data_IF_684153267107
#
_entry.id   IF_684153267107
#
_cell.length_a   1.000
_cell.length_b   1.000
_cell.length_c   1.000
_cell.angle_alpha   90.00
_cell.angle_beta   90.00
_cell.angle_gamma   90.00
#
_symmetry.space_group_name_H-M   'P 1'
#
loop_
_entity.id
_entity.type
_entity.pdbx_description
1 polymer ?
#
# COMPACT_ATOMS: atom_id res chain seq x y z
N UNK A 1 -34.75 12.96 26.88
CA UNK A 1 -34.54 11.71 26.90
C UNK A 1 -32.83 10.98 26.45
N UNK A 2 -32.24 10.44 27.16
CA UNK A 2 -31.36 9.64 26.23
C UNK A 2 -31.60 8.25 25.63
N UNK A 3 -31.97 8.36 24.70
CA UNK A 3 -32.70 6.95 23.71
C UNK A 3 -31.10 5.94 23.17
N UNK A 4 -29.86 6.40 23.32
CA UNK A 4 -29.10 5.51 22.52
C UNK A 4 -28.93 4.41 23.15
N UNK A 5 -28.90 4.02 24.27
CA UNK A 5 -28.46 2.63 24.82
C UNK A 5 -29.60 1.15 24.38
N UNK A 6 -30.71 1.88 23.53
CA UNK A 6 -32.25 1.29 23.37
C UNK A 6 -31.90 0.70 21.56
N UNK A 7 -30.45 1.00 21.17
CA UNK A 7 -30.12 1.18 20.11
C UNK A 7 -28.98 0.08 19.65
N UNK A 8 -29.51 -1.01 18.95
CA UNK A 8 -28.81 -2.29 18.53
C UNK A 8 -26.92 -1.90 18.15
N UNK A 9 -26.34 -0.86 17.72
CA UNK A 9 -25.20 -0.33 17.41
C UNK A 9 -24.88 1.11 18.13
N UNK A 10 -24.96 0.60 19.73
CA UNK A 10 -24.31 1.78 20.64
C UNK A 10 -23.02 0.73 21.25
N UNK A 11 -22.12 1.45 20.82
CA UNK A 11 -21.12 0.32 21.34
C UNK A 11 -21.09 -0.11 22.76
N UNK A 12 -21.37 1.11 23.92
CA UNK A 12 -21.54 0.54 25.56
C UNK A 12 -22.20 -0.36 25.39
N UNK A 13 -23.07 -0.84 24.24
CA UNK A 13 -24.07 -2.69 24.95
C UNK A 13 -22.85 -3.46 25.34
N UNK A 14 -23.06 -4.26 26.22
CA UNK A 14 -22.74 -5.55 26.47
C UNK A 14 -22.32 -5.98 25.11
N UNK A 15 -22.71 -6.66 24.47
CA UNK A 15 -23.45 -7.59 23.25
C UNK A 15 -21.74 -7.09 22.23
N UNK A 16 -22.39 -5.32 22.03
CA UNK A 16 -21.10 -5.37 21.25
C UNK A 16 -19.97 -5.19 21.75
N UNK A 17 -19.45 -5.05 22.67
CA UNK A 17 -17.90 -4.89 23.24
C UNK A 17 -17.88 -6.54 23.55
N UNK A 18 -18.53 -7.85 23.88
CA UNK A 18 -18.01 -9.48 23.56
C UNK A 18 -17.53 -9.67 22.22
N UNK A 19 -18.62 -9.04 21.26
CA UNK A 19 -18.32 -9.23 19.73
C UNK A 19 -16.84 -8.39 19.84
N UNK A 20 -16.99 -7.30 19.75
CA UNK A 20 -15.50 -6.96 19.40
C UNK A 20 -14.22 -7.53 20.69
N UNK A 21 -14.43 -7.96 21.96
CA UNK A 21 -13.33 -8.57 22.54
C UNK A 21 -13.12 -10.19 21.50
N UNK A 22 -14.07 -10.69 21.15
CA UNK A 22 -13.85 -12.18 20.41
C UNK A 22 -13.13 -11.91 18.93
N UNK A 23 -13.80 -10.72 18.25
CA UNK A 23 -12.74 -10.48 17.02
C UNK A 23 -11.56 -10.02 16.97
N UNK A 24 -11.29 -9.65 18.22
CA UNK A 24 -9.95 -9.18 19.15
C UNK A 24 -8.81 -10.35 19.28
N UNK A 25 -10.09 -11.18 20.38
CA UNK A 25 -9.31 -12.66 20.97
C UNK A 25 -8.28 -13.18 19.50
N UNK A 26 -9.25 -13.42 18.73
CA UNK A 26 -9.37 -14.54 17.18
C UNK A 26 -8.22 -13.89 16.61
N UNK A 27 -8.13 -12.77 16.84
CA UNK A 27 -6.80 -11.56 15.54
C UNK A 27 -5.37 -11.72 16.24
N UNK A 28 -5.78 -11.93 17.70
CA UNK A 28 -4.89 -12.17 18.45
C UNK A 28 -4.06 -13.94 18.58
N UNK A 29 -4.98 -14.55 18.84
CA UNK A 29 -4.57 -15.68 18.46
C UNK A 29 -4.22 -16.55 16.92
N UNK A 30 -4.91 -15.57 16.42
CA UNK A 30 -4.37 -15.91 14.38
C UNK A 30 -3.11 -15.31 14.29
N UNK A 31 -2.78 -14.40 14.71
CA UNK A 31 -1.15 -13.90 14.97
C UNK A 31 -0.33 -14.62 15.83
N UNK A 32 -0.43 -15.04 16.84
CA UNK A 32 0.29 -16.21 17.69
C UNK A 32 0.55 -17.06 17.03
N UNK A 33 -0.66 -17.81 16.06
CA UNK A 33 -0.31 -19.20 15.01
C UNK A 33 0.70 -18.89 14.09
N UNK A 34 0.75 -17.45 13.66
CA UNK A 34 1.60 -16.89 12.44
C UNK A 34 2.90 -17.16 13.01
N UNK A 35 3.07 -16.29 14.00
CA UNK A 35 4.61 -16.50 14.64
C UNK A 35 5.06 -17.32 15.31
N UNK A 36 4.46 -18.57 15.41
CA UNK A 36 4.41 -19.78 16.03
C UNK A 36 5.33 -20.97 14.53
N UNK A 37 4.17 -20.84 13.31
CA UNK A 37 4.85 -20.85 12.15
C UNK A 37 6.21 -20.63 11.69
N UNK A 38 6.02 -18.82 11.58
CA UNK A 38 7.42 -17.83 11.16
C UNK A 38 8.29 -18.55 11.89
N UNK A 39 8.28 -18.95 13.47
CA UNK A 39 9.69 -19.36 14.30
C UNK A 39 9.87 -20.69 14.11
N UNK A 40 9.24 -21.86 14.05
CA UNK A 40 9.41 -22.88 13.67
C UNK A 40 9.92 -22.84 12.21
N UNK A 41 9.49 -22.37 11.55
CA UNK A 41 10.13 -22.40 9.95
C UNK A 41 11.81 -21.25 10.02
N UNK A 42 11.89 -20.97 11.08
CA UNK A 42 13.27 -20.15 11.44
C UNK A 42 14.26 -21.01 12.03
N UNK A 43 13.82 -21.71 12.92
CA UNK A 43 14.38 -23.00 13.22
C UNK A 43 14.49 -24.23 12.39
N UNK A 44 14.33 -24.57 11.95
CA UNK A 44 13.97 -25.27 10.83
C UNK A 44 15.12 -24.84 9.72
N UNK A 45 15.21 -23.85 8.92
CA UNK A 45 16.05 -22.79 8.25
C UNK A 45 17.27 -22.90 8.21
N UNK A 46 17.51 -22.39 10.32
CA UNK A 46 18.47 -22.51 10.75
C UNK A 46 19.32 -23.64 10.87
N UNK A 47 19.04 -24.90 11.41
CA UNK A 47 19.32 -26.61 11.35
C UNK A 47 19.37 -26.94 9.60
N UNK A 48 18.64 -26.85 8.74
CA UNK A 48 19.10 -27.54 7.34
C UNK A 48 20.15 -26.61 7.12
N UNK A 49 20.64 -24.62 7.24
CA UNK A 49 21.84 -24.39 7.05
C UNK A 49 23.05 -25.11 7.68
N UNK A 50 22.87 -25.13 9.09
CA UNK A 50 24.14 -26.12 9.66
C UNK A 50 24.45 -27.54 9.08
N UNK A 51 22.99 -28.14 8.75
CA UNK A 51 23.41 -29.43 7.75
C UNK A 51 24.26 -29.64 6.86
N UNK A 52 23.93 -28.26 5.98
CA UNK A 52 24.17 -28.19 4.45
C UNK A 52 25.39 -27.92 4.60
N UNK A 53 26.04 -26.72 5.28
CA UNK A 53 27.30 -26.31 5.91
C UNK A 53 28.11 -28.09 6.14
N UNK A 54 27.81 -28.61 7.31
CA UNK A 54 28.30 -29.80 7.45
C UNK A 54 28.52 -30.96 6.07
N UNK A 55 27.39 -30.95 5.36
CA UNK A 55 27.52 -31.92 4.14
C UNK A 55 28.65 -31.41 3.03
N UNK A 56 29.42 -30.02 3.31
CA UNK A 56 29.85 -28.88 2.16
C UNK A 56 31.23 -29.49 2.52
N UNK A 57 31.39 -29.27 4.24
CA UNK A 57 32.54 -29.58 4.94
C UNK A 57 33.02 -31.01 4.48
N UNK A 58 32.43 -31.66 4.88
CA UNK A 58 32.58 -33.64 4.53
C UNK A 58 32.89 -33.56 3.24
N UNK A 59 32.30 -33.14 1.89
CA UNK A 59 32.48 -33.21 0.93
C UNK A 59 33.70 -32.82 0.45
N UNK A 60 33.99 -31.38 1.13
CA UNK A 60 35.37 -30.95 0.97
C UNK A 60 36.37 -31.59 0.96
N UNK A 61 36.69 -32.18 2.17
CA UNK A 61 37.25 -33.41 2.65
C UNK A 61 37.19 -34.68 1.94
N UNK A 62 36.64 -35.42 1.30
CA UNK A 62 36.17 -36.27 0.75
C UNK A 62 36.87 -35.97 -0.88
N UNK A 63 36.64 -34.78 -1.42
CA UNK A 63 37.69 -34.38 -2.59
C UNK A 63 38.88 -34.06 -2.28
N UNK A 64 39.55 -33.92 -1.45
CA UNK A 64 40.43 -33.54 -0.82
C UNK A 64 41.59 -34.70 -0.58
N UNK A 65 40.82 -35.98 -0.32
CA UNK A 65 41.53 -37.44 0.00
C UNK A 65 41.53 -38.31 -0.98
N UNK A 66 40.42 -37.78 -2.06
CA UNK A 66 40.93 -38.86 -3.60
C UNK A 66 41.70 -38.38 -4.81
N UNK A 67 42.76 -36.92 -4.05
CA UNK A 67 43.74 -36.72 -4.33
C UNK A 67 45.08 -37.33 -4.26
N UNK A 68 44.95 -38.11 -3.17
CA UNK A 68 46.38 -38.51 -2.24
C UNK A 68 45.63 -39.98 -2.31
N UNK A 69 46.34 -41.38 -2.70
CA UNK A 69 45.59 -42.72 -2.90
C UNK A 69 47.22 -43.45 -3.06
N UNK A 70 48.61 -43.11 -3.08
CA UNK A 70 49.55 -44.21 -3.07
C UNK A 70 50.18 -43.49 -1.88
N UNK A 71 50.18 -44.12 -0.78
CA UNK A 71 51.17 -45.49 -0.28
C UNK A 71 50.85 -45.47 0.96
N UNK A 72 50.73 -46.90 1.65
CA UNK A 72 51.25 -47.61 2.62
C UNK A 72 51.08 -47.02 4.25
N UNK A 73 50.17 -47.86 4.93
CA UNK A 73 50.74 -48.66 6.40
C UNK A 73 51.47 -48.20 7.27
N UNK A 74 50.89 -48.35 8.86
CA UNK A 74 51.87 -48.25 9.82
C UNK A 74 50.79 -48.45 10.84
N UNK A 75 50.84 -49.18 11.81
CA UNK A 75 51.02 -49.59 13.14
C UNK A 75 51.40 -48.74 14.23
N UNK A 76 50.38 -48.99 15.60
CA UNK A 76 51.08 -48.32 16.97
C UNK A 76 50.40 -47.09 17.27
N UNK A 77 50.46 -47.03 18.81
CA UNK A 77 50.39 -48.00 19.51
C UNK A 77 49.54 -47.53 21.33
N UNK A 78 49.32 -48.09 21.92
CA UNK A 78 48.42 -47.71 23.50
C UNK A 78 49.15 -47.32 24.27
N UNK A 79 49.98 -46.07 24.92
CA UNK A 79 50.59 -45.80 25.42
C UNK A 79 50.13 -44.91 27.02
N UNK A 80 49.80 -45.89 28.03
CA UNK A 80 50.55 -45.55 29.16
C UNK A 80 51.30 -45.19 29.75
N UNK A 81 51.42 -44.15 30.24
CA UNK A 81 52.34 -43.42 31.12
C UNK A 81 52.08 -42.86 32.49
N UNK A 82 52.69 -43.84 33.38
CA UNK A 82 52.98 -43.78 34.64
C UNK A 82 54.55 -43.23 34.86
N UNK A 83 54.34 -41.84 35.95
CA UNK A 83 55.39 -41.45 36.56
C UNK A 83 54.96 -41.04 37.39
N UNK A 84 55.43 -40.98 38.54
CA UNK A 84 55.42 -40.92 40.13
C UNK A 84 56.63 -39.92 40.46
N UNK A 85 55.45 -39.13 41.53
CA UNK A 85 56.27 -38.38 42.65
C UNK A 85 57.36 -37.03 42.09
N UNK A 86 57.57 -35.87 43.05
CA UNK A 86 57.31 -35.26 44.61
C UNK A 86 57.31 -33.62 44.29
N UNK A 87 57.02 -33.11 45.32
CA UNK A 87 57.81 -32.40 46.10
C UNK A 87 56.69 -30.89 46.10
N UNK A 88 56.48 -30.51 47.67
CA UNK A 88 56.05 -29.47 48.30
C UNK A 88 55.66 -27.67 47.36
N UNK A 89 54.31 -27.61 48.52
CA UNK A 89 54.07 -26.52 48.81
C UNK A 89 54.11 -24.90 47.57
N UNK A 90 53.27 -24.98 47.41
CA UNK A 90 52.76 -23.39 47.71
C UNK A 90 50.99 -23.36 46.62
N UNK A 91 50.23 -22.84 47.43
CA UNK A 91 48.62 -22.80 47.22
C UNK A 91 48.50 -21.48 46.42
N UNK A 92 48.54 -21.89 45.26
CA UNK A 92 48.22 -20.47 44.31
C UNK A 92 46.72 -21.44 43.65
N UNK A 93 45.97 -20.62 44.19
CA UNK A 93 44.95 -20.51 43.02
C UNK A 93 44.13 -21.16 41.77
N UNK A 94 43.43 -22.94 42.47
CA UNK A 94 42.65 -23.10 41.17
C UNK A 94 41.59 -22.36 40.60
N UNK A 95 41.84 -21.67 38.99
CA UNK A 95 40.95 -20.95 38.60
C UNK A 95 39.98 -21.90 37.32
N UNK A 96 40.78 -23.15 36.73
CA UNK A 96 39.76 -23.91 35.59
C UNK A 96 39.93 -25.10 35.81
N UNK A 97 40.42 -25.93 36.94
CA UNK A 97 40.30 -27.68 37.19
C UNK A 97 38.95 -28.20 37.26
N UNK A 98 38.38 -28.78 35.84
CA UNK A 98 36.76 -29.89 36.69
C UNK A 98 37.07 -30.92 37.35
N UNK A 99 36.22 -31.89 37.76
CA UNK A 99 36.34 -32.73 38.42
C UNK A 99 36.51 -33.83 38.01
N UNK A 100 37.56 -33.90 37.05
CA UNK A 100 38.39 -35.31 36.46
C UNK A 100 39.89 -34.67 35.50
N UNK A 101 40.07 -33.82 35.84
CA UNK A 101 41.53 -33.12 35.78
C UNK A 101 41.64 -32.96 34.53
N UNK A 102 40.59 -32.16 33.16
CA UNK A 102 39.82 -31.93 32.74
C UNK A 102 40.33 -30.18 32.54
N UNK A 103 40.63 -29.09 31.90
CA UNK A 103 40.67 -27.51 31.79
C UNK A 103 39.66 -27.21 31.23
N UNK A 104 38.67 -26.61 32.16
CA UNK A 104 37.29 -26.24 31.95
C UNK A 104 37.30 -24.87 31.08
N UNK A 105 37.95 -24.82 29.61
CA UNK A 105 38.14 -23.30 29.49
C UNK A 105 36.75 -22.44 29.23
N UNK A 106 35.64 -22.80 29.38
CA UNK A 106 34.06 -22.38 29.12
C UNK A 106 33.69 -21.85 30.81
N UNK A 107 34.34 -22.32 31.67
CA UNK A 107 33.93 -22.22 32.76
C UNK A 107 33.60 -21.34 33.18
N UNK A 108 33.64 -19.84 32.90
CA UNK A 108 33.26 -18.62 32.86
C UNK A 108 31.82 -18.47 32.01
N UNK A 109 31.70 -19.08 31.30
CA UNK A 109 30.43 -18.81 30.56
C UNK A 109 29.56 -19.36 31.10
N UNK A 110 29.51 -21.06 31.32
CA UNK A 110 28.99 -21.45 32.46
C UNK A 110 28.68 -21.08 33.66
N UNK A 111 29.29 -20.45 34.34
CA UNK A 111 29.05 -19.28 35.57
C UNK A 111 28.54 -18.07 35.49
N UNK A 112 28.09 -17.57 34.02
CA UNK A 112 27.63 -16.36 33.63
C UNK A 112 27.85 -15.70 33.85
N UNK A 113 29.45 -15.60 33.89
CA UNK A 113 30.58 -14.17 34.37
C UNK A 113 31.09 -14.35 32.59
N UNK A 114 30.03 -13.49 31.51
CA UNK A 114 30.37 -12.86 30.55
C UNK A 114 29.99 -11.45 30.64
N UNK A 115 31.26 -10.88 30.76
CA UNK A 115 31.26 -9.36 30.95
C UNK A 115 30.63 -8.90 29.73
N UNK A 116 29.23 -8.69 30.05
CA UNK A 116 28.75 -7.91 28.54
C UNK A 116 29.10 -6.54 28.46
N UNK A 117 30.25 -6.32 28.14
CA UNK A 117 30.91 -4.80 27.70
C UNK A 117 30.23 -4.82 26.18
N UNK A 118 28.78 -4.16 26.58
CA UNK A 118 27.73 -3.75 25.57
C UNK A 118 28.74 -2.89 24.44
N UNK A 119 28.26 -2.91 23.45
CA UNK A 119 29.10 -1.87 22.19
C UNK A 119 28.19 -0.67 22.86
N UNK A 120 28.86 0.09 23.02
CA UNK A 120 28.22 1.85 23.62
C UNK A 120 27.05 2.25 22.03
N UNK A 121 27.95 1.81 21.03
CA UNK A 121 26.97 2.35 19.50
C UNK A 121 25.87 1.58 19.37
N UNK A 122 26.01 0.42 19.84
CA UNK A 122 24.54 -0.48 19.60
C UNK A 122 23.36 -0.33 20.56
N UNK A 123 23.66 0.49 21.58
CA UNK A 123 22.74 0.94 22.56
C UNK A 123 22.44 2.18 21.78
N UNK A 124 22.75 3.04 21.58
CA UNK A 124 22.81 4.26 21.04
C UNK A 124 21.86 3.96 19.74
N UNK A 125 22.48 3.46 19.09
CA UNK A 125 21.65 2.65 17.60
C UNK A 125 20.33 2.41 17.60
N UNK A 126 20.17 1.15 19.09
CA UNK A 126 18.68 0.82 19.60
C UNK A 126 18.17 1.80 20.16
N UNK A 127 18.53 3.01 20.31
CA UNK A 127 17.60 4.25 20.99
C UNK A 127 17.26 5.34 19.80
N UNK A 128 18.10 5.46 19.50
CA UNK A 128 17.98 5.90 18.19
C UNK A 128 16.40 5.51 16.98
N UNK A 129 16.65 3.92 16.92
CA UNK A 129 15.59 3.31 16.02
C UNK A 129 14.42 3.51 17.32
N UNK A 130 14.01 3.44 18.20
CA UNK A 130 13.27 3.38 19.51
C UNK A 130 12.51 4.88 19.04
N UNK A 131 13.81 5.99 19.38
CA UNK A 131 12.83 7.33 18.69
C UNK A 131 12.38 7.62 17.89
N UNK A 132 12.76 7.15 16.51
CA UNK A 132 12.80 7.42 15.11
C UNK A 132 11.22 6.30 15.03
N UNK A 133 10.65 5.15 15.10
CA UNK A 133 9.84 4.38 15.74
C UNK A 133 8.36 5.28 16.40
N UNK A 134 9.01 5.60 17.84
CA UNK A 134 8.20 6.53 18.41
C UNK A 134 7.92 7.88 17.57
N UNK A 135 8.80 8.67 17.13
CA UNK A 135 8.53 9.95 16.76
C UNK A 135 7.89 9.41 15.34
N UNK A 136 8.00 8.54 14.55
CA UNK A 136 6.79 7.64 13.45
C UNK A 136 5.25 7.55 13.95
N UNK A 137 5.27 6.80 15.29
CA UNK A 137 3.75 6.28 15.76
C UNK A 137 3.44 7.70 16.64
N UNK A 138 4.22 8.99 16.84
CA UNK A 138 3.36 9.95 17.13
C UNK A 138 3.82 9.98 18.75
N UNK A 139 4.70 8.86 19.28
CA UNK A 139 4.49 8.91 20.51
C UNK A 139 5.32 9.65 21.32
N UNK A 140 6.61 9.60 20.41
CA UNK A 140 7.52 10.50 21.11
C UNK A 140 7.60 11.61 20.07
N UNK A 141 7.04 13.01 20.21
CA UNK A 141 6.56 14.21 19.78
C UNK A 141 7.34 15.59 20.37
N UNK A 142 8.99 15.87 20.00
CA UNK A 142 9.81 17.20 20.93
C UNK A 142 8.77 18.25 20.78
N UNK A 143 8.80 18.92 22.02
CA UNK A 143 8.25 20.09 21.93
C UNK A 143 9.06 21.08 21.04
N UNK A 144 8.50 22.29 20.41
CA UNK A 144 9.53 23.02 19.72
C UNK A 144 9.58 22.29 18.20
N UNK A 145 9.75 21.16 17.75
CA UNK A 145 9.66 20.60 16.36
C UNK A 145 8.25 21.01 15.75
N UNK A 146 7.95 22.61 15.71
CA UNK A 146 6.57 22.59 15.28
C UNK A 146 6.63 21.82 13.53
N UNK A 147 5.78 20.76 13.21
CA UNK A 147 5.12 20.89 11.81
C UNK A 147 5.61 21.52 10.32
N UNK A 148 7.24 21.35 10.27
CA UNK A 148 7.88 22.16 8.96
C UNK A 148 8.26 20.66 8.70
N UNK A 149 9.01 19.59 9.47
CA UNK A 149 8.84 18.44 8.28
C UNK A 149 7.77 17.54 8.17
N UNK A 150 6.44 17.86 8.74
CA UNK A 150 5.54 17.94 7.96
C UNK A 150 5.10 18.15 6.14
N UNK A 151 4.59 17.41 5.41
CA UNK A 151 4.76 18.23 4.48
C UNK A 151 3.58 18.78 4.48
N UNK A 152 3.87 19.97 3.85
CA UNK A 152 3.13 21.45 4.06
C UNK A 152 1.10 20.49 3.64
N UNK A 153 0.89 20.54 4.50
CA UNK A 153 -1.13 20.18 4.41
C UNK A 153 -1.48 20.94 3.37
N UNK A 154 -2.11 20.38 2.55
CA UNK A 154 -2.87 20.27 1.11
C UNK A 154 -3.47 22.11 1.31
N UNK A 155 -3.91 22.27 2.16
CA UNK A 155 -4.52 23.84 2.05
C UNK A 155 -3.64 24.94 2.26
N UNK A 156 -2.50 24.55 3.03
CA UNK A 156 -1.26 25.74 3.25
C UNK A 156 -0.29 25.46 2.12
N UNK A 157 -0.88 24.32 0.83
CA UNK A 157 0.11 24.11 -0.08
C UNK A 157 -0.34 25.34 -0.79
N UNK A 158 0.12 25.88 -0.90
CA UNK A 158 -0.14 27.26 -2.56
C UNK A 158 0.35 26.12 -3.84
N UNK A 159 -0.74 25.94 -4.21
CA UNK A 159 -0.23 24.67 -5.28
C UNK A 159 0.15 25.55 -6.28
N UNK A 160 1.31 25.59 -6.62
CA UNK A 160 2.28 26.26 -7.64
C UNK A 160 2.06 27.37 -8.67
N UNK A 161 2.03 28.56 -7.82
CA UNK A 161 1.53 29.81 -8.52
C UNK A 161 3.13 29.74 -9.86
N UNK A 162 3.14 28.88 -10.76
CA UNK A 162 4.11 28.98 -11.81
C UNK A 162 2.83 29.14 -13.31
N UNK A 163 2.40 30.27 -13.55
CA UNK A 163 2.31 30.96 -14.65
C UNK A 163 3.22 32.25 -14.40
N UNK A 164 4.62 32.57 -14.97
CA UNK A 164 5.23 33.46 -15.86
C UNK A 164 4.70 33.42 -16.55
N UNK A 165 3.12 33.77 -16.95
CA UNK A 165 2.56 34.35 -18.22
C UNK A 165 1.31 34.64 -17.54
N UNK A 166 1.21 36.16 -18.18
CA UNK A 166 0.09 36.74 -17.59
C UNK A 166 -1.46 36.29 -18.20
N UNK A 167 -1.17 34.84 -18.73
CA UNK A 167 -2.31 34.30 -19.26
C UNK A 167 -3.48 34.29 -18.29
N UNK A 168 -4.69 34.61 -17.69
CA UNK A 168 -5.63 34.01 -17.06
C UNK A 168 -5.85 32.64 -18.15
N UNK A 169 -6.41 31.50 -17.50
CA UNK A 169 -6.54 30.22 -17.96
C UNK A 169 -8.17 30.54 -18.25
N UNK A 170 -8.28 29.87 -19.09
CA UNK A 170 -9.95 30.17 -19.66
C UNK A 170 -11.20 29.07 -19.19
N UNK A 171 -10.70 28.80 -18.08
CA UNK A 171 -10.95 28.16 -17.01
C UNK A 171 -11.97 29.00 -16.02
N UNK A 172 -10.60 29.95 -15.28
CA UNK A 172 -11.14 30.99 -14.47
C UNK A 172 -11.87 32.52 -15.09
N UNK A 173 -11.44 32.33 -16.43
CA UNK A 173 -12.34 33.41 -17.43
C UNK A 173 -13.83 33.37 -17.22
N UNK A 174 -14.34 32.37 -17.66
CA UNK A 174 -15.52 31.55 -17.28
C UNK A 174 -16.06 31.68 -16.10
N UNK A 175 -15.45 31.30 -15.13
CA UNK A 175 -16.16 31.55 -13.72
C UNK A 175 -15.82 32.39 -13.13
N UNK A 176 -15.15 33.81 -13.43
CA UNK A 176 -15.30 35.14 -12.95
C UNK A 176 -16.49 35.56 -13.88
N UNK A 177 -16.77 35.13 -15.62
CA UNK A 177 -17.93 35.85 -16.02
C UNK A 177 -19.04 35.15 -15.26
N UNK A 178 -19.50 34.26 -15.33
CA UNK A 178 -20.20 33.59 -14.05
C UNK A 178 -20.71 34.28 -13.22
N UNK A 179 -19.55 34.47 -12.48
CA UNK A 179 -19.96 35.21 -11.09
C UNK A 179 -20.01 36.79 -10.60
N UNK A 180 -19.49 37.25 -12.20
CA UNK A 180 -20.05 38.63 -12.38
C UNK A 180 -21.63 39.10 -12.56
N UNK A 181 -22.18 37.66 -13.45
CA UNK A 181 -23.33 37.74 -13.82
C UNK A 181 -24.26 37.26 -12.77
N UNK A 182 -23.74 36.39 -11.63
CA UNK A 182 -24.93 36.10 -10.63
C UNK A 182 -24.36 37.11 -9.45
N UNK A 183 -23.90 38.57 -9.55
CA UNK A 183 -23.81 39.65 -8.25
C UNK A 183 -24.63 40.59 -8.54
N UNK A 184 -25.57 40.69 -7.74
CA UNK A 184 -26.63 41.60 -8.06
C UNK A 184 -26.42 42.82 -8.04
N UNK A 185 -24.77 43.29 -7.66
CA UNK A 185 -23.97 45.06 -7.73
C UNK A 185 -24.03 45.50 -8.91
N UNK A 186 -23.02 43.75 -9.59
CA UNK A 186 -22.97 44.33 -10.82
C UNK A 186 -24.62 44.35 -12.04
N UNK A 187 -24.95 43.60 -11.78
CA UNK A 187 -26.67 44.56 -12.28
C UNK A 187 -27.19 45.37 -12.22
N UNK A 188 -26.90 46.30 -10.95
CA UNK A 188 -27.44 47.45 -10.48
C UNK A 188 -26.95 48.69 -11.74
N UNK A 189 -25.54 48.07 -11.68
CA UNK A 189 -24.24 49.20 -12.12
C UNK A 189 -24.57 49.15 -13.81
N UNK A 190 -24.50 48.48 -14.21
CA UNK A 190 -25.33 47.65 -15.41
C UNK A 190 -27.01 48.70 -15.86
N UNK A 191 -27.62 48.69 -14.81
CA UNK A 191 -29.24 49.02 -15.04
C UNK A 191 -28.87 50.39 -14.73
N UNK A 192 -28.04 51.56 -14.10
CA UNK A 192 -27.94 52.67 -13.45
C UNK A 192 -26.86 53.11 -15.20
N UNK A 193 -26.26 52.52 -15.37
CA UNK A 193 -25.26 52.84 -16.81
C UNK A 193 -26.48 53.30 -17.97
N UNK A 194 -27.57 51.92 -18.19
CA UNK A 194 -28.30 51.79 -19.10
C UNK A 194 -29.39 53.18 -18.94
N UNK A 195 -29.75 53.71 -17.67
CA UNK A 195 -30.54 54.54 -17.49
C UNK A 195 -30.18 55.67 -17.81
N UNK A 196 -28.86 56.33 -17.24
CA UNK A 196 -27.77 57.16 -17.93
C UNK A 196 -28.00 57.57 -19.22
N UNK A 197 -27.74 56.40 -20.34
CA UNK A 197 -27.54 56.57 -21.54
C UNK A 197 -29.03 56.87 -22.16
N UNK A 198 -30.19 55.97 -21.08
CA UNK A 198 -32.14 56.81 -21.80
C UNK A 198 -31.84 57.68 -21.40
N UNK A 199 -31.26 58.96 -21.10
CA UNK A 199 -31.55 60.63 -20.88
C UNK A 199 -30.62 61.42 -21.35
N UNK A 200 -29.60 60.75 -22.37
CA UNK A 200 -28.40 61.07 -23.30
C UNK A 200 -29.86 61.16 -24.93
N UNK A 201 -29.62 62.35 -25.32
CA UNK A 201 -30.79 62.62 -26.66
C UNK A 201 -30.29 62.43 -27.52
N UNK A 202 -28.82 62.39 -27.80
CA UNK A 202 -28.20 62.40 -29.21
C UNK A 202 -28.49 60.80 -30.04
N UNK A 203 -28.68 59.22 -28.89
CA UNK A 203 -28.80 58.22 -29.85
C UNK A 203 -29.94 57.84 -30.19
N UNK A 204 -30.99 58.31 -29.64
CA UNK A 204 -32.61 57.93 -29.84
C UNK A 204 -32.55 57.93 -31.28
N UNK A 205 -32.12 58.19 -32.24
CA UNK A 205 -32.30 58.31 -33.71
C UNK A 205 -31.94 57.03 -34.63
N UNK A 206 -31.07 56.42 -33.92
CA UNK A 206 -30.59 54.74 -34.97
C UNK A 206 -31.56 53.54 -34.44
N UNK A 207 -32.42 53.87 -33.59
CA UNK A 207 -33.03 52.24 -33.01
C UNK A 207 -34.35 51.90 -34.36
N UNK A 208 -34.38 52.57 -35.17
CA UNK A 208 -35.48 51.70 -36.05
C UNK A 208 -35.07 51.52 -37.47
N UNK A 209 -33.97 51.05 -37.62
CA UNK A 209 -34.19 50.78 -38.75
C UNK A 209 -32.76 48.99 -38.78
N UNK A 210 -33.53 47.88 -38.12
CA UNK A 210 -33.84 46.78 -38.90
C UNK A 210 -34.38 46.00 -37.52
N UNK A 211 -35.42 45.53 -38.14
CA UNK A 211 -36.24 44.97 -37.78
C UNK A 211 -36.70 44.09 -39.08
N UNK A 212 -35.80 43.66 -40.01
CA UNK A 212 -35.70 42.57 -41.05
C UNK A 212 -35.36 41.64 -40.35
N UNK A 213 -36.36 40.50 -40.61
CA UNK A 213 -36.44 38.77 -41.29
C UNK A 213 -34.89 38.15 -41.04
N UNK A 214 -35.07 37.33 -39.88
CA UNK A 214 -33.79 36.22 -40.07
C UNK A 214 -34.73 35.04 -39.66
N UNK A 215 -35.99 34.55 -40.12
CA UNK A 215 -36.30 33.30 -39.88
C UNK A 215 -35.26 32.51 -40.20
N UNK A 216 -34.75 32.05 -39.22
CA UNK A 216 -34.24 31.07 -39.33
C UNK A 216 -34.95 29.71 -39.28
N UNK A 217 -35.55 28.87 -40.27
CA UNK A 217 -35.79 27.94 -40.53
C UNK A 217 -35.47 26.72 -39.86
N UNK A 218 -35.93 26.27 -38.63
CA UNK A 218 -36.06 25.39 -37.69
C UNK A 218 -36.02 24.25 -38.38
N UNK A 219 -35.82 23.37 -39.57
CA UNK A 219 -36.35 21.92 -39.39
C UNK A 219 -36.23 21.32 -38.51
N UNK A 220 -37.57 20.86 -38.91
CA UNK A 220 -37.74 19.83 -37.45
C UNK A 220 -37.90 18.35 -38.17
N UNK A 221 -36.58 18.03 -37.98
CA UNK A 221 -35.90 16.49 -37.99
C UNK A 221 -36.46 16.21 -36.52
N UNK A 222 -37.33 15.71 -36.32
CA UNK A 222 -37.45 14.73 -34.96
C UNK A 222 -38.26 13.37 -35.69
N UNK A 223 -37.05 13.03 -36.10
CA UNK A 223 -37.13 11.42 -36.13
C UNK A 223 -36.94 10.64 -35.14
N UNK A 224 -37.36 10.30 -34.51
CA UNK A 224 -37.15 9.30 -33.78
C UNK A 224 -36.40 9.35 -32.04
N UNK A 225 -36.63 10.50 -31.84
CA UNK A 225 -36.15 10.39 -30.35
C UNK A 225 -36.86 9.16 -29.38
N UNK A 226 -36.70 8.23 -29.07
CA UNK A 226 -36.86 7.73 -28.12
C UNK A 226 -37.13 8.57 -27.08
N UNK A 227 -38.62 8.74 -26.43
CA UNK A 227 -39.50 9.66 -25.10
C UNK A 227 -38.50 8.16 -24.06
N UNK A 228 -37.39 8.39 -23.40
CA UNK A 228 -36.98 8.24 -22.35
C UNK A 228 -37.78 8.61 -21.47
N UNK A 229 -39.43 8.23 -21.35
CA UNK A 229 -39.49 7.72 -20.62
C UNK A 229 -38.47 7.03 -19.25
N UNK A 230 -38.48 7.74 -17.80
CA UNK A 230 -37.73 7.24 -17.21
C UNK A 230 -39.05 6.46 -16.33
N UNK A 231 -38.64 5.36 -16.87
CA UNK A 231 -39.18 4.28 -15.91
C UNK A 231 -38.66 3.99 -14.98
N UNK A 232 -38.00 4.46 -13.25
CA UNK A 232 -37.36 4.57 -13.01
C UNK A 232 -37.42 2.41 -12.74
N UNK A 233 -36.34 2.05 -13.04
CA UNK A 233 -36.24 0.71 -12.73
C UNK A 233 -36.85 -0.27 -12.12
N UNK A 234 -37.43 -0.63 -11.46
CA UNK A 234 -38.55 -1.73 -10.43
C UNK A 234 -37.58 -1.88 -9.44
N UNK A 235 -37.58 -2.49 -8.10
CA UNK A 235 -37.02 -2.25 -7.41
C UNK A 235 -36.19 -3.48 -7.17
N UNK A 236 -36.87 -4.76 -7.88
CA UNK A 236 -36.34 -6.07 -8.51
C UNK A 236 -35.30 -6.31 -9.66
N UNK A 237 -35.80 -4.97 -10.42
CA UNK A 237 -34.08 -5.22 -11.30
C UNK A 237 -33.24 -4.15 -11.20
N UNK A 238 -33.14 -3.24 -9.95
CA UNK A 238 -32.26 -3.02 -9.34
C UNK A 238 -31.24 -3.85 -8.52
N UNK A 239 -31.98 -5.15 -7.90
CA UNK A 239 -31.20 -6.19 -7.31
C UNK A 239 -30.88 -6.74 -8.10
N UNK A 240 -31.14 -7.34 -8.90
CA UNK A 240 -30.76 -7.98 -10.26
C UNK A 240 -29.59 -7.80 -10.82
N UNK A 241 -29.64 -6.60 -11.11
CA UNK A 241 -28.57 -5.50 -11.45
C UNK A 241 -27.43 -5.73 -10.63
N UNK A 242 -27.90 -5.51 -9.03
CA UNK A 242 -26.62 -5.61 -8.39
C UNK A 242 -26.33 -7.26 -8.08
N UNK A 243 -26.65 -8.18 -8.26
CA UNK A 243 -26.61 -9.41 -8.12
C UNK A 243 -25.84 -9.69 -9.21
N UNK A 244 -25.97 -9.07 -10.88
CA UNK A 244 -25.13 -9.41 -11.97
C UNK A 244 -23.89 -8.96 -11.40
N UNK A 245 -23.64 -7.47 -10.94
CA UNK A 245 -22.53 -6.75 -10.82
C UNK A 245 -21.52 -7.76 -9.85
N UNK A 246 -22.36 -7.80 -8.91
CA UNK A 246 -21.82 -9.03 -7.89
C UNK A 246 -21.15 -9.72 -8.26
N UNK A 247 -21.74 -10.78 -9.36
CA UNK A 247 -21.48 -11.89 -9.62
C UNK A 247 -20.26 -11.53 -10.68
N UNK A 248 -20.17 -10.45 -11.61
CA UNK A 248 -19.12 -10.68 -12.13
C UNK A 248 -18.25 -10.13 -11.93
N UNK A 249 -18.27 -9.14 -10.61
CA UNK A 249 -17.01 -9.07 -9.56
C UNK A 249 -16.28 -10.34 -9.08
N UNK A 250 -17.24 -10.92 -8.69
CA UNK A 250 -17.05 -12.32 -8.35
C UNK A 250 -16.05 -13.17 -9.31
N UNK A 251 -16.37 -13.73 -10.50
CA UNK A 251 -15.93 -13.77 -11.70
C UNK A 251 -14.23 -13.28 -11.28
N UNK A 252 -14.05 -11.88 -11.91
CA UNK A 252 -12.82 -11.32 -11.76
C UNK A 252 -12.15 -11.66 -11.07
N UNK A 253 -12.49 -11.97 -9.26
CA UNK A 253 -11.65 -12.13 -8.81
C UNK A 253 -11.21 -13.71 -8.81
N UNK A 254 -12.62 -14.42 -8.93
CA UNK A 254 -11.97 -15.93 -8.97
C UNK A 254 -10.94 -16.26 -10.09
N UNK A 255 -11.48 -15.24 -11.04
CA UNK A 255 -10.33 -16.14 -12.37
C UNK A 255 -8.89 -15.07 -12.19
N UNK A 256 -8.49 -13.92 -11.75
CA UNK A 256 -7.50 -13.52 -10.62
C UNK A 256 -6.82 -14.72 -10.17
N UNK A 257 -7.34 -14.83 -9.18
CA UNK A 257 -6.82 -15.92 -8.22
C UNK A 257 -6.53 -17.45 -8.52
N UNK A 258 -7.66 -17.97 -9.69
CA UNK A 258 -7.31 -18.84 -10.48
C UNK A 258 -5.70 -18.56 -11.07
N UNK A 259 -5.57 -17.85 -12.13
CA UNK A 259 -4.68 -17.19 -12.37
C UNK A 259 -2.97 -17.27 -11.43
N UNK A 260 -3.27 -16.56 -10.27
CA UNK A 260 -2.32 -16.86 -9.41
C UNK A 260 -1.76 -18.16 -8.72
N UNK A 261 -2.81 -18.89 -8.84
CA UNK A 261 -2.53 -20.52 -8.54
C UNK A 261 -2.33 -21.35 -9.77
N UNK A 262 -1.99 -20.58 -11.05
CA UNK A 262 -1.63 -21.04 -12.04
C UNK A 262 -2.89 -21.91 -13.15
N UNK A 263 -3.10 -22.14 -12.30
CA UNK A 263 -4.73 -22.69 -13.04
C UNK A 263 -5.00 -21.81 -14.62
N UNK A 264 -5.14 -22.83 -15.55
CA UNK A 264 -5.28 -22.10 -16.97
C UNK A 264 -6.99 -21.77 -17.18
N UNK A 265 -7.12 -20.37 -17.39
CA UNK A 265 -8.29 -20.02 -17.29
C UNK A 265 -8.57 -19.95 -19.05
N UNK A 266 -9.56 -20.36 -19.73
CA UNK A 266 -9.61 -19.95 -21.03
C UNK A 266 -9.44 -18.70 -21.66
N UNK A 267 -8.51 -18.37 -22.37
CA UNK A 267 -8.40 -16.50 -22.70
C UNK A 267 -9.68 -16.10 -23.62
N UNK A 268 -10.59 -15.47 -22.77
CA UNK A 268 -11.58 -14.89 -23.78
C UNK A 268 -11.33 -13.57 -24.55
N UNK A 269 -10.08 -13.33 -24.49
CA UNK A 269 -9.56 -12.35 -25.05
C UNK A 269 -9.43 -13.39 -26.79
N UNK A 270 -10.67 -13.59 -27.37
CA UNK A 270 -11.23 -13.46 -28.53
C UNK A 270 -10.45 -12.06 -29.61
N UNK A 271 -8.86 -12.33 -29.69
CA UNK A 271 -8.25 -11.01 -30.35
C UNK A 271 -8.89 -11.23 -31.60
N UNK A 272 -9.98 -10.46 -31.88
CA UNK A 272 -10.73 -10.87 -33.32
C UNK A 272 -9.41 -9.91 -34.49
N UNK A 273 -8.72 -9.82 -34.80
CA UNK A 273 -7.81 -9.59 -35.69
C UNK A 273 -8.71 -8.94 -37.06
N UNK A 274 -9.34 -7.68 -36.74
CA UNK A 274 -9.70 -6.81 -37.49
C UNK A 274 -8.74 -6.28 -38.45
N UNK A 275 -9.46 -6.83 -39.80
CA UNK A 275 -8.13 -5.94 -41.18
C UNK A 275 -7.51 -5.06 -40.69
N UNK A 276 -6.26 -4.14 -40.83
CA UNK A 276 -6.04 -3.19 -40.45
C UNK A 276 -6.71 -2.24 -41.16
N UNK A 277 -7.43 -2.21 -42.79
CA UNK A 277 -8.00 -1.17 -43.53
C UNK A 277 -9.29 -1.39 -42.98
N UNK A 278 -10.28 -2.10 -41.67
CA UNK A 278 -11.12 -1.46 -41.56
C UNK A 278 -11.09 -1.28 -40.01
N UNK A 279 -9.86 -1.19 -39.23
CA UNK A 279 -9.79 -0.39 -37.96
C UNK A 279 -9.66 1.06 -37.94
N UNK A 280 -10.88 1.34 -37.09
CA UNK A 280 -10.81 3.11 -36.90
C UNK A 280 -9.92 3.42 -36.06
N UNK A 281 -9.01 4.85 -36.43
CA UNK A 281 -8.38 5.49 -35.48
C UNK A 281 -8.38 5.05 -33.87
N UNK A 282 -9.52 5.43 -33.27
CA UNK A 282 -10.16 5.27 -32.16
C UNK A 282 -10.00 4.06 -31.30
N UNK A 283 -9.90 2.65 -32.39
CA UNK A 283 -9.62 1.31 -31.84
C UNK A 283 -7.88 1.10 -31.26
N UNK A 284 -7.00 1.81 -31.71
CA UNK A 284 -5.39 2.34 -31.33
C UNK A 284 -5.71 2.57 -29.93
N UNK A 285 -6.05 3.52 -29.41
CA UNK A 285 -6.34 4.13 -28.30
C UNK A 285 -7.07 3.77 -27.05
N UNK A 286 -8.00 3.63 -27.49
CA UNK A 286 -9.43 2.86 -26.32
C UNK A 286 -10.24 1.65 -26.98
N UNK A 287 -9.20 0.62 -27.07
CA UNK A 287 -10.09 -0.49 -27.60
C UNK A 287 -11.67 -1.11 -27.66
N UNK A 288 -11.46 -0.32 -25.95
CA UNK A 288 -13.02 -1.13 -25.14
C UNK A 288 -13.98 -0.24 -25.31
N UNK A 289 -13.88 1.02 -25.60
CA UNK A 289 -14.88 1.80 -26.17
C UNK A 289 -15.15 1.71 -27.46
N UNK A 290 -14.41 1.32 -28.17
CA UNK A 290 -15.07 1.43 -30.40
C UNK A 290 -16.07 0.45 -30.10
N UNK A 291 -17.06 1.01 -30.93
CA UNK A 291 -18.45 0.35 -30.86
C UNK A 291 -17.69 -0.68 -32.10
N UNK A 292 -18.23 -2.27 -31.68
CA UNK A 292 -17.69 -3.41 -33.07
C UNK A 292 -18.97 -3.11 -34.00
N UNK A 293 -18.50 -3.18 -35.53
CA UNK A 293 -19.48 -3.05 -36.39
C UNK A 293 -20.46 -4.64 -36.30
N UNK A 294 -21.85 -4.17 -36.70
CA UNK A 294 -22.67 -4.97 -36.19
C UNK A 294 -22.67 -5.93 -37.92
N UNK A 295 -22.24 -7.29 -37.60
CA UNK A 295 -22.14 -8.51 -38.76
C UNK A 295 -23.40 -8.15 -39.23
N UNK A 296 -22.96 -7.87 -40.86
CA UNK A 296 -24.50 -7.60 -41.58
C UNK A 296 -24.43 -9.07 -42.21
#
# INVERSE_FOLDING_TARGET
MNILHHKSWHVRRKDNIERVRRDEAQAADEEKEKQRKIALAEQEARTELLRSKNRKRIAETEETEESETITETGESETVTCTETSTSDDKKSINIYSGSGGHINFFKDAEDGIVEKKKNVEHEKEKKDEKETWEKKMGILTYLGQSRTDDPTPWYLSKKRKKEEDGSISPRRERDEKRKKHMDPIYDLKNYVEKTKDAHSPERRKHKHKHKEKKKHKHKSKDKDRPQTTSSSKTIEQLRAERLRRESDEKKKTSDLMAKMRGESVPDKSEHVELNERRRGYNSQYNPDFVRRPKDS
#
